data_IF_995763659192
#
_entry.id   IF_995763659192
#
_cell.length_a   1.000
_cell.length_b   1.000
_cell.length_c   1.000
_cell.angle_alpha   90.00
_cell.angle_beta   90.00
_cell.angle_gamma   90.00
#
_symmetry.space_group_name_H-M   'P 1'
#
loop_
_entity.id
_entity.type
_entity.pdbx_description
1 polymer ?
#
# COMPACT_ATOMS: atom_id res chain seq x y z
N UNK A 1 -13.11 -44.42 36.14
CA UNK A 1 -14.42 -43.56 35.75
C UNK A 1 -15.22 -43.91 35.08
N UNK A 2 -16.54 -43.49 34.93
CA UNK A 2 -17.83 -43.66 34.53
C UNK A 2 -17.59 -43.12 33.28
N UNK A 3 -18.31 -43.71 32.15
CA UNK A 3 -18.59 -43.76 30.75
C UNK A 3 -19.09 -42.34 30.53
N UNK A 4 -20.10 -41.44 31.16
CA UNK A 4 -20.14 -40.57 31.40
C UNK A 4 -19.14 -39.02 31.71
N UNK A 5 -18.38 -39.36 32.51
CA UNK A 5 -16.90 -38.80 32.36
C UNK A 5 -15.85 -38.10 31.33
N UNK A 6 -16.19 -39.76 30.69
CA UNK A 6 -14.72 -39.59 29.71
C UNK A 6 -15.74 -38.70 28.54
N UNK A 7 -17.17 -39.19 28.17
CA UNK A 7 -17.28 -38.37 27.38
C UNK A 7 -17.59 -36.78 27.35
N UNK A 8 -17.75 -36.30 28.75
CA UNK A 8 -17.46 -34.92 29.63
C UNK A 8 -16.45 -34.42 28.80
N UNK A 9 -14.82 -35.44 29.95
CA UNK A 9 -13.49 -35.02 29.17
C UNK A 9 -13.68 -34.34 27.93
N UNK A 10 -13.60 -35.43 27.09
CA UNK A 10 -13.67 -35.23 25.76
C UNK A 10 -14.22 -34.02 25.15
N UNK A 11 -15.60 -33.76 25.21
CA UNK A 11 -16.26 -32.85 25.35
C UNK A 11 -15.55 -31.40 25.17
N UNK A 12 -15.19 -31.38 26.39
CA UNK A 12 -14.19 -30.38 26.96
C UNK A 12 -12.97 -30.00 26.48
N UNK A 13 -12.25 -31.43 26.61
CA UNK A 13 -10.97 -30.96 24.67
C UNK A 13 -11.47 -30.12 24.13
N UNK A 14 -12.16 -31.22 23.29
CA UNK A 14 -13.04 -30.38 22.34
C UNK A 14 -13.19 -28.64 21.85
N UNK A 15 -14.06 -28.65 22.71
CA UNK A 15 -14.13 -27.20 23.24
C UNK A 15 -12.94 -26.50 23.14
N UNK A 16 -12.40 -26.78 23.96
CA UNK A 16 -10.92 -25.90 24.67
C UNK A 16 -10.14 -25.61 23.45
N UNK A 17 -10.13 -26.79 22.32
CA UNK A 17 -9.10 -27.20 21.38
C UNK A 17 -9.83 -25.97 20.30
N UNK A 18 -11.35 -26.31 20.02
CA UNK A 18 -12.05 -25.62 18.60
C UNK A 18 -11.86 -23.73 19.33
N UNK A 19 -11.76 -23.35 20.44
CA UNK A 19 -11.80 -22.03 21.26
C UNK A 19 -10.10 -21.24 20.66
N UNK A 20 -9.35 -22.48 21.16
CA UNK A 20 -7.88 -22.32 20.63
C UNK A 20 -7.25 -22.00 19.31
N UNK A 21 -7.97 -22.93 18.53
CA UNK A 21 -7.74 -22.75 17.08
C UNK A 21 -8.34 -21.39 16.56
N UNK A 22 -9.76 -20.91 17.09
CA UNK A 22 -11.06 -19.97 16.67
C UNK A 22 -9.49 -18.26 17.32
N UNK A 23 -8.82 -18.48 18.36
CA UNK A 23 -8.17 -17.06 18.87
C UNK A 23 -6.48 -17.21 17.78
N UNK A 24 -6.39 -18.42 17.22
CA UNK A 24 -5.07 -18.44 16.63
C UNK A 24 -5.54 -18.20 15.04
N UNK A 25 -6.39 -18.59 14.60
CA UNK A 25 -6.90 -18.05 13.48
C UNK A 25 -7.46 -16.34 12.95
N UNK A 26 -8.02 -15.92 14.00
CA UNK A 26 -8.34 -14.54 14.24
C UNK A 26 -7.11 -13.64 14.68
N UNK A 27 -6.41 -13.82 15.30
CA UNK A 27 -4.94 -13.81 15.29
C UNK A 27 -4.40 -13.22 14.37
N UNK A 28 -3.85 -14.63 13.48
CA UNK A 28 -3.54 -14.31 12.01
C UNK A 28 -4.32 -13.49 11.32
N UNK A 29 -5.57 -13.66 11.07
CA UNK A 29 -6.42 -12.44 10.63
C UNK A 29 -5.78 -10.95 10.71
N UNK A 30 -5.73 -11.08 12.10
CA UNK A 30 -5.51 -9.29 12.52
C UNK A 30 -4.25 -9.08 11.80
N UNK A 31 -3.28 -10.10 11.93
CA UNK A 31 -1.56 -9.24 11.43
C UNK A 31 -1.51 -9.29 10.10
N UNK A 32 -2.55 -9.85 9.50
CA UNK A 32 -2.65 -9.77 8.08
C UNK A 32 -2.91 -8.13 7.31
N UNK A 33 -4.07 -7.95 8.12
CA UNK A 33 -5.33 -6.98 8.04
C UNK A 33 -4.03 -5.79 8.45
N UNK A 34 -3.17 -5.82 9.87
CA UNK A 34 -2.56 -5.13 10.02
C UNK A 34 -1.17 -4.36 9.06
N UNK A 35 -0.84 -5.81 8.52
CA UNK A 35 0.36 -5.53 7.14
C UNK A 35 -0.37 -5.11 6.36
N UNK A 36 -0.96 -5.58 5.60
CA UNK A 36 -1.91 -5.51 3.84
C UNK A 36 -2.34 -4.19 3.56
N UNK A 37 -3.07 -3.81 5.37
CA UNK A 37 -4.06 -2.97 4.98
C UNK A 37 -5.25 -2.21 4.00
N UNK A 38 -5.03 -1.54 3.09
CA UNK A 38 -6.61 -1.78 2.02
C UNK A 38 -6.21 -2.84 1.36
N UNK A 39 -4.99 -2.59 0.89
CA UNK A 39 -4.93 -4.08 0.47
C UNK A 39 -5.17 -5.69 0.82
N UNK A 40 -5.61 -5.74 2.13
CA UNK A 40 -6.20 -7.01 2.32
C UNK A 40 -7.61 -7.36 1.88
N UNK A 41 -8.67 -6.15 2.06
CA UNK A 41 -9.59 -5.80 1.17
C UNK A 41 -9.97 -5.93 -0.09
N UNK A 42 -8.70 -5.65 -0.94
CA UNK A 42 -8.67 -5.62 -2.26
C UNK A 42 -8.77 -7.07 -2.31
N UNK A 43 -7.42 -7.89 -2.11
CA UNK A 43 -7.25 -9.24 -2.34
C UNK A 43 -8.87 -10.14 -1.80
N UNK A 44 -9.13 -9.35 -0.56
CA UNK A 44 -10.44 -10.51 -0.37
C UNK A 44 -11.96 -10.34 -1.35
N UNK A 45 -11.91 -9.00 -2.09
CA UNK A 45 -13.28 -8.82 -3.23
C UNK A 45 -12.90 -9.69 -4.20
N UNK A 46 -11.38 -10.01 -4.76
CA UNK A 46 -11.01 -10.62 -5.95
C UNK A 46 -10.97 -11.90 -5.69
N UNK A 47 -10.35 -12.28 -4.85
CA UNK A 47 -10.79 -14.08 -4.13
C UNK A 47 -12.00 -14.21 -4.00
N UNK A 48 -12.59 -15.48 -4.30
CA UNK A 48 -13.54 -16.54 -3.91
C UNK A 48 -13.87 -16.59 -2.48
N UNK A 49 -13.08 -16.70 -2.01
CA UNK A 49 -13.37 -16.63 -0.10
C UNK A 49 -12.19 -16.00 0.53
N UNK A 50 -12.45 -15.38 1.76
CA UNK A 50 -11.52 -14.98 2.53
C UNK A 50 -10.43 -15.92 3.04
N UNK A 51 -10.70 -17.72 3.10
CA UNK A 51 -9.64 -18.33 3.17
C UNK A 51 -8.73 -18.46 1.92
N UNK A 52 -8.67 -18.13 0.87
CA UNK A 52 -8.17 -17.74 -0.96
C UNK A 52 -6.90 -16.71 -0.61
N UNK A 53 -8.25 -15.53 -0.10
CA UNK A 53 -7.46 -13.97 -0.28
C UNK A 53 -6.27 -14.56 0.66
N UNK A 54 -6.65 -14.92 2.05
CA UNK A 54 -5.16 -15.08 3.30
C UNK A 54 -4.23 -15.88 3.03
N UNK A 55 -4.76 -17.25 2.27
CA UNK A 55 -3.47 -18.17 1.78
C UNK A 55 -2.82 -17.20 0.52
N UNK A 56 -3.10 -16.31 -0.39
CA UNK A 56 -2.51 -15.61 -1.53
C UNK A 56 -1.53 -14.47 -0.74
N UNK A 57 -2.41 -13.77 0.52
CA UNK A 57 -1.70 -13.09 1.13
C UNK A 57 -0.29 -13.35 2.05
N UNK A 58 -0.38 -14.63 2.48
CA UNK A 58 0.41 -15.72 3.06
C UNK A 58 1.98 -16.24 2.29
N UNK A 59 1.16 -16.23 0.46
CA UNK A 59 2.34 -16.60 -0.35
C UNK A 59 2.92 -15.52 -0.67
N UNK A 60 2.94 -14.50 -1.07
CA UNK A 60 3.04 -12.98 -1.33
C UNK A 60 4.06 -12.79 -0.24
N UNK A 61 3.83 -12.72 0.91
CA UNK A 61 4.83 -12.71 1.96
C UNK A 61 6.15 -13.74 2.18
N UNK A 62 6.06 -14.93 1.88
CA UNK A 62 6.67 -15.80 1.14
C UNK A 62 7.84 -15.76 0.21
N UNK A 63 6.94 -15.22 -0.53
CA UNK A 63 7.48 -14.56 -2.20
C UNK A 63 8.51 -13.92 -1.78
N UNK A 64 8.32 -12.41 -1.08
CA UNK A 64 9.06 -11.35 -0.32
C UNK A 64 9.60 -11.84 0.47
N UNK A 65 10.06 -12.82 1.19
CA UNK A 65 11.06 -12.87 1.98
C UNK A 65 11.91 -13.80 1.65
N UNK A 66 11.70 -13.85 0.10
CA UNK A 66 13.21 -14.33 -0.61
C UNK A 66 13.56 -13.50 -1.63
N UNK A 67 13.12 -12.06 -1.54
CA UNK A 67 13.93 -11.13 -2.06
C UNK A 67 15.23 -10.66 -1.64
N UNK A 68 16.34 -10.04 -2.21
CA UNK A 68 17.48 -9.43 -1.90
C UNK A 68 17.51 -7.58 -2.24
N UNK A 69 16.59 -7.08 -1.36
CA UNK A 69 15.91 -5.62 -1.39
C UNK A 69 16.79 -4.92 -0.97
N UNK A 70 17.44 -4.16 -1.71
CA UNK A 70 18.70 -3.24 -1.41
C UNK A 70 18.13 -1.79 -1.25
N UNK A 71 18.92 -1.45 -0.25
CA UNK A 71 18.53 0.42 0.19
C UNK A 71 19.03 0.57 -0.69
N UNK A 72 18.56 2.21 -0.94
CA UNK A 72 19.06 3.02 -1.88
C UNK A 72 20.16 3.65 -1.07
N UNK A 73 21.45 3.82 -1.86
CA UNK A 73 22.13 4.91 -1.30
C UNK A 73 21.72 6.50 -1.54
N UNK A 74 22.41 7.20 -0.49
CA UNK A 74 22.47 8.83 -0.15
C UNK A 74 22.36 9.14 -1.77
N UNK A 75 23.18 9.03 -2.69
CA UNK A 75 23.41 9.24 -4.26
C UNK A 75 22.58 9.09 -4.93
N UNK A 76 22.24 7.97 -5.06
CA UNK A 76 20.91 7.17 -5.86
C UNK A 76 19.44 7.56 -5.31
N UNK A 77 19.14 7.91 -4.12
CA UNK A 77 18.35 9.14 -3.58
C UNK A 77 17.79 10.50 -3.83
N UNK A 78 19.20 11.23 -4.05
CA UNK A 78 19.31 12.56 -4.82
C UNK A 78 19.20 12.58 -6.19
N UNK A 79 19.85 11.65 -6.98
CA UNK A 79 19.74 11.39 -8.25
C UNK A 79 17.69 10.98 -8.54
N UNK A 80 17.25 9.92 -7.76
CA UNK A 80 16.29 10.08 -7.99
C UNK A 80 15.20 11.13 -7.80
N UNK A 81 15.47 12.08 -6.65
CA UNK A 81 14.50 12.95 -6.11
C UNK A 81 14.77 14.14 -7.34
N UNK A 82 16.13 14.80 -8.05
CA UNK A 82 15.97 15.61 -8.69
C UNK A 82 15.53 15.14 -10.32
N UNK A 83 15.50 13.40 -10.54
CA UNK A 83 15.19 13.29 -11.76
C UNK A 83 13.31 13.58 -11.94
N UNK A 84 12.83 13.26 -10.24
CA UNK A 84 11.21 13.68 -10.25
C UNK A 84 11.01 15.22 -10.66
N UNK A 85 11.92 15.74 -9.38
CA UNK A 85 11.33 17.61 -9.76
C UNK A 85 11.38 17.96 -11.52
N UNK A 86 12.58 17.51 -12.28
CA UNK A 86 12.47 17.84 -13.18
C UNK A 86 11.54 17.19 -14.32
N UNK A 87 11.01 15.92 -14.05
CA UNK A 87 9.60 15.25 -14.64
C UNK A 87 8.16 16.62 -14.31
N UNK A 88 8.25 16.74 -12.85
CA UNK A 88 7.21 17.88 -12.69
C UNK A 88 7.33 18.65 -13.18
N UNK A 89 8.20 19.87 -13.30
CA UNK A 89 8.31 20.93 -14.43
C UNK A 89 8.06 20.66 -15.96
N UNK A 90 8.45 19.28 -16.66
CA UNK A 90 8.38 19.06 -17.95
C UNK A 90 6.81 18.58 -18.03
N UNK A 91 6.47 18.26 -17.10
CA UNK A 91 4.87 18.22 -16.84
C UNK A 91 3.98 19.28 -17.49
N UNK A 92 4.48 20.40 -17.70
CA UNK A 92 3.61 21.58 -17.85
C UNK A 92 3.59 21.96 -19.57
N UNK A 93 4.91 21.38 -20.03
CA UNK A 93 4.84 21.69 -21.49
C UNK A 93 4.07 20.47 -22.14
N UNK A 94 4.15 19.20 -21.77
CA UNK A 94 4.56 17.81 -22.31
C UNK A 94 3.59 17.06 -21.38
N UNK A 95 2.56 16.83 -20.60
CA UNK A 95 1.66 16.30 -19.82
C UNK A 95 1.57 14.54 -20.27
N UNK A 96 1.34 14.49 -21.52
CA UNK A 96 0.72 13.23 -22.34
C UNK A 96 2.35 12.52 -21.79
N UNK A 97 3.20 12.71 -22.66
CA UNK A 97 4.50 12.19 -22.11
C UNK A 97 5.66 11.93 -20.87
N UNK A 98 5.70 13.25 -19.80
CA UNK A 98 6.02 12.99 -18.87
C UNK A 98 5.24 12.01 -17.95
N UNK A 99 3.69 11.83 -18.25
CA UNK A 99 2.90 10.44 -17.29
C UNK A 99 4.02 8.78 -17.72
N UNK A 100 4.45 9.28 -19.22
CA UNK A 100 5.25 8.01 -19.27
C UNK A 100 6.63 7.56 -18.88
N UNK A 101 7.10 8.94 -18.65
CA UNK A 101 8.78 8.86 -18.01
C UNK A 101 8.24 8.94 -16.25
N UNK A 102 7.30 8.84 -16.03
CA UNK A 102 7.23 8.70 -14.46
C UNK A 102 6.81 7.42 -14.23
N UNK A 103 5.96 6.86 -15.06
CA UNK A 103 6.05 4.86 -14.89
C UNK A 103 7.78 4.81 -15.18
N UNK A 104 7.99 4.58 -16.16
CA UNK A 104 9.60 4.76 -16.29
C UNK A 104 10.62 4.88 -15.21
N UNK A 105 10.18 5.88 -14.31
CA UNK A 105 10.78 6.52 -13.14
C UNK A 105 10.80 5.65 -12.51
N UNK A 106 9.62 5.64 -11.63
CA UNK A 106 9.12 4.46 -10.76
C UNK A 106 9.29 2.91 -11.01
N UNK A 107 9.51 2.43 -12.36
CA UNK A 107 9.72 0.81 -12.71
C UNK A 107 11.11 1.12 -12.24
N UNK A 108 12.05 1.93 -12.72
CA UNK A 108 13.63 1.78 -12.81
C UNK A 108 14.13 1.89 -10.78
N UNK A 109 13.20 2.64 -10.34
CA UNK A 109 13.26 2.92 -8.31
C UNK A 109 13.05 1.53 -7.98
N UNK A 110 12.03 0.76 -8.63
CA UNK A 110 11.27 -0.72 -8.57
C UNK A 110 12.88 -1.46 -8.47
N UNK A 111 13.09 -1.62 -9.58
CA UNK A 111 14.35 -2.46 -9.79
C UNK A 111 15.20 -2.22 -9.53
N UNK A 112 16.28 -1.08 -9.25
CA UNK A 112 17.15 -0.69 -8.11
C UNK A 112 17.19 -1.01 -6.49
N UNK A 113 15.94 -1.06 -6.20
CA UNK A 113 15.17 -1.90 -4.78
C UNK A 113 15.59 -3.42 -4.71
N UNK A 114 15.22 -3.79 -5.90
CA UNK A 114 15.45 -5.49 -5.95
C UNK A 114 14.48 -6.24 -6.01
N UNK A 115 13.01 -5.47 -6.10
CA UNK A 115 11.91 -5.78 -6.45
C UNK A 115 11.55 -6.43 -8.06
N UNK A 116 11.37 -7.42 -8.20
CA UNK A 116 11.11 -8.29 -9.78
C UNK A 116 10.42 -7.11 -11.01
N UNK A 117 10.89 -7.08 -11.57
CA UNK A 117 10.61 -6.35 -12.85
C UNK A 117 9.32 -6.97 -14.29
N UNK A 118 8.80 -8.23 -13.86
CA UNK A 118 7.95 -8.81 -14.51
C UNK A 118 6.85 -8.28 -15.20
N UNK A 119 5.61 -8.83 -15.52
CA UNK A 119 4.35 -8.76 -15.33
C UNK A 119 4.24 -7.70 -14.14
N UNK A 120 2.91 -6.81 -14.16
CA UNK A 120 2.54 -5.72 -13.60
C UNK A 120 1.85 -6.69 -12.54
N UNK A 121 0.83 -8.00 -12.35
CA UNK A 121 0.61 -8.18 -11.30
C UNK A 121 1.85 -9.14 -10.42
N UNK A 122 2.56 -9.23 -10.93
CA UNK A 122 3.56 -10.27 -9.60
C UNK A 122 4.33 -8.67 -9.39
N UNK A 123 4.47 -7.95 -9.96
CA UNK A 123 5.48 -6.77 -9.29
C UNK A 123 4.32 -6.08 -7.89
N UNK A 124 2.98 -6.07 -8.60
CA UNK A 124 1.97 -5.34 -7.47
C UNK A 124 1.90 -6.12 -6.20
N UNK A 125 1.95 -7.86 -6.46
CA UNK A 125 2.42 -8.74 -5.56
C UNK A 125 3.48 -8.48 -4.69
N UNK A 126 4.56 -8.30 -5.12
CA UNK A 126 5.71 -7.90 -4.27
C UNK A 126 5.52 -6.89 -3.58
N UNK A 127 5.57 -5.63 -4.27
CA UNK A 127 5.36 -4.61 -3.64
C UNK A 127 4.42 -4.42 -2.62
N UNK A 128 2.94 -5.40 -2.17
CA UNK A 128 2.04 -5.07 -1.45
C UNK A 128 2.14 -5.67 -0.28
N UNK A 129 3.72 -6.21 0.27
CA UNK A 129 4.01 -6.87 1.42
C UNK A 129 4.34 -5.41 2.23
N UNK A 130 5.32 -4.23 1.44
CA UNK A 130 5.94 -3.10 2.04
C UNK A 130 5.23 -2.31 1.77
N UNK A 131 4.41 -1.76 0.79
CA UNK A 131 4.12 -0.59 -0.29
C UNK A 131 2.68 -0.47 -0.17
N UNK A 132 1.56 -1.38 0.84
CA UNK A 132 0.28 -1.79 0.58
C UNK A 132 -0.53 -0.30 0.70
N UNK A 133 0.41 0.49 1.37
CA UNK A 133 -0.97 2.05 1.45
C UNK A 133 -0.60 2.94 -0.10
N UNK A 134 0.08 2.45 -0.77
CA UNK A 134 0.52 3.27 -1.79
C UNK A 134 0.25 2.46 -2.85
N UNK A 135 -0.03 1.48 -3.33
CA UNK A 135 -0.26 0.51 -4.12
C UNK A 135 -1.16 0.61 -5.04
N UNK A 136 -2.61 1.07 -4.25
CA UNK A 136 -3.40 1.71 -5.24
C UNK A 136 -3.81 2.91 -5.98
N UNK A 137 -2.80 3.62 -5.27
CA UNK A 137 -2.35 4.91 -6.58
C UNK A 137 -1.44 4.44 -7.62
N UNK A 138 -0.56 3.30 -7.13
CA UNK A 138 0.52 3.02 -8.03
C UNK A 138 -0.67 2.48 -9.31
N UNK A 139 -1.92 1.24 -9.17
CA UNK A 139 -2.83 0.80 -10.02
C UNK A 139 -3.41 1.53 -10.96
N UNK A 140 -3.99 2.79 -10.09
CA UNK A 140 -4.32 4.23 -10.60
C UNK A 140 -3.54 4.56 -11.54
N UNK A 141 -2.23 5.06 -11.27
CA UNK A 141 -1.44 5.79 -12.05
C UNK A 141 -1.50 5.30 -13.47
N UNK A 142 -0.65 3.75 -13.12
CA UNK A 142 -0.86 2.49 -14.32
C UNK A 142 -1.93 2.24 -15.24
N UNK A 143 -3.06 2.75 -14.58
CA UNK A 143 -4.02 2.62 -15.42
C UNK A 143 -4.39 3.46 -16.41
N UNK A 144 -4.23 4.76 -15.67
CA UNK A 144 -4.23 6.55 -16.32
C UNK A 144 -3.15 6.40 -17.70
N UNK A 145 -1.55 5.50 -17.14
CA UNK A 145 -0.68 5.57 -18.07
C UNK A 145 -1.29 4.53 -19.35
N UNK A 146 -1.82 3.64 -19.23
CA UNK A 146 -2.10 2.96 -20.31
C UNK A 146 -3.15 3.33 -21.30
N UNK A 147 -4.24 4.23 -20.54
CA UNK A 147 -5.37 4.58 -21.06
C UNK A 147 -4.82 6.29 -22.27
N UNK A 148 -3.79 6.54 -21.58
CA UNK A 148 -3.20 7.73 -22.04
C UNK A 148 -2.07 7.21 -23.32
N UNK A 149 -1.48 6.09 -23.48
CA UNK A 149 -1.01 5.40 -24.16
C UNK A 149 -1.82 4.92 -25.53
N UNK A 150 -3.11 5.15 -25.08
CA UNK A 150 -4.20 5.11 -26.54
C UNK A 150 -4.99 6.26 -26.78
N UNK A 151 -4.16 7.69 -25.92
CA UNK A 151 -5.14 9.01 -26.32
C UNK A 151 -5.72 8.95 -25.94
N UNK A 152 -6.36 8.31 -24.80
CA UNK A 152 -7.72 7.99 -24.39
C UNK A 152 -8.06 9.04 -22.72
N UNK A 153 -6.56 9.30 -22.27
CA UNK A 153 -6.25 10.43 -20.82
C UNK A 153 -6.73 11.47 -21.34
N UNK A 154 -6.96 12.16 -20.43
CA UNK A 154 -7.93 13.84 -20.22
C UNK A 154 -6.27 14.43 -19.65
N UNK A 155 -6.22 15.73 -19.92
CA UNK A 155 -5.10 16.47 -18.99
C UNK A 155 -5.25 16.26 -17.62
N UNK A 156 -6.75 16.21 -16.84
CA UNK A 156 -6.75 16.09 -15.50
C UNK A 156 -6.24 14.23 -15.22
N UNK A 157 -6.84 13.52 -15.80
CA UNK A 157 -6.27 12.29 -15.44
C UNK A 157 -4.93 12.06 -15.39
N UNK A 158 -3.95 12.52 -16.34
CA UNK A 158 -2.66 12.83 -16.49
C UNK A 158 -1.89 13.89 -15.12
N UNK A 159 -3.30 14.80 -14.52
CA UNK A 159 -1.94 15.51 -13.25
C UNK A 159 -2.40 14.63 -12.24
N UNK A 160 -3.80 13.65 -12.38
CA UNK A 160 -3.49 12.76 -11.11
C UNK A 160 -2.89 11.37 -11.27
N UNK A 161 -2.40 10.84 -12.58
CA UNK A 161 -0.87 9.91 -12.69
C UNK A 161 -0.02 10.31 -11.87
N UNK A 162 0.46 11.69 -12.45
CA UNK A 162 1.76 12.12 -11.49
C UNK A 162 1.63 12.12 -10.12
N UNK A 163 0.23 12.42 -9.49
CA UNK A 163 0.01 12.60 -8.05
C UNK A 163 -0.02 11.24 -7.30
N UNK A 164 -0.96 10.14 -8.78
CA UNK A 164 -0.43 9.22 -7.74
C UNK A 164 1.05 8.25 -7.81
N UNK A 165 2.07 8.53 -9.12
CA UNK A 165 2.90 8.15 -9.15
C UNK A 165 4.03 8.45 -8.04
N UNK A 166 3.62 9.88 -7.74
CA UNK A 166 4.43 10.18 -6.49
C UNK A 166 4.02 9.62 -4.81
N UNK A 167 3.17 9.12 -4.79
CA UNK A 167 2.91 8.55 -3.59
C UNK A 167 3.28 7.03 -3.34
N UNK A 168 3.70 5.95 -4.58
CA UNK A 168 4.43 5.31 -4.14
C UNK A 168 6.30 5.62 -4.70
N UNK A 169 6.73 6.21 -5.12
CA UNK A 169 7.54 7.23 -5.50
C UNK A 169 8.82 7.38 -4.15
N UNK A 170 7.91 8.64 -3.20
CA UNK A 170 8.33 9.01 -2.26
C UNK A 170 8.39 7.59 -1.54
N UNK A 171 7.25 6.33 -0.96
CA UNK A 171 7.33 5.77 -0.18
C UNK A 171 8.44 4.62 -0.53
N UNK A 172 9.21 4.43 -1.56
CA UNK A 172 9.97 3.49 -2.13
C UNK A 172 11.45 4.39 -1.81
N UNK A 173 11.49 5.94 -2.02
CA UNK A 173 12.57 6.59 -1.59
C UNK A 173 13.23 6.80 0.22
N UNK A 174 11.63 5.76 1.04
CA UNK A 174 11.50 6.33 2.48
C UNK A 174 11.70 7.42 2.61
N UNK A 175 10.82 8.33 2.33
CA UNK A 175 10.11 9.56 2.50
C UNK A 175 8.66 9.25 3.19
N UNK A 176 8.58 9.92 3.94
CA UNK A 176 7.00 9.98 4.61
C UNK A 176 6.16 10.18 3.89
N UNK A 177 5.08 9.70 2.99
CA UNK A 177 4.26 10.05 1.86
C UNK A 177 3.35 11.21 2.77
N UNK A 178 3.58 12.42 1.99
CA UNK A 178 2.84 13.35 2.18
C UNK A 178 1.47 13.40 2.70
N UNK A 179 1.45 13.71 4.00
CA UNK A 179 -0.08 13.54 4.70
C UNK A 179 -0.92 15.03 4.17
N UNK A 180 -2.14 13.91 2.95
CA UNK A 180 -2.91 14.80 2.54
C UNK A 180 -3.23 15.48 3.05
N UNK A 181 -3.00 17.10 3.08
CA UNK A 181 -3.33 18.10 3.92
C UNK A 181 -4.73 18.02 4.33
N UNK A 182 -4.98 17.86 5.89
CA UNK A 182 -6.37 17.42 6.24
C UNK A 182 -6.46 19.17 6.80
N UNK A 183 -8.08 19.36 6.22
CA UNK A 183 -8.55 20.99 6.21
C UNK A 183 -8.23 21.50 7.72
N UNK A 184 -8.11 22.26 7.28
CA UNK A 184 -7.59 23.47 8.22
C UNK A 184 -8.84 23.35 9.92
N UNK A 185 -8.41 23.12 10.71
CA UNK A 185 -8.53 22.83 12.06
C UNK A 185 -9.18 24.20 12.16
N UNK A 186 -10.38 24.35 12.28
CA UNK A 186 -11.17 25.77 13.09
C UNK A 186 -10.55 26.23 14.24
N UNK A 187 -9.09 27.14 13.99
CA UNK A 187 -9.02 27.71 15.25
C UNK A 187 -10.34 28.62 16.24
N UNK A 188 -11.05 28.17 16.92
CA UNK A 188 -12.24 28.79 17.81
C UNK A 188 -10.97 30.24 18.55
N UNK A 189 -11.25 31.07 18.15
CA UNK A 189 -10.72 32.18 18.95
C UNK A 189 -11.47 32.19 20.18
N UNK A 190 -10.23 31.63 21.14
CA UNK A 190 -10.54 31.91 22.89
C UNK A 190 -11.29 33.45 22.87
N UNK A 191 -12.67 33.22 23.68
CA UNK A 191 -13.23 34.09 24.06
C UNK A 191 -12.26 34.84 25.46
N UNK A 192 -11.91 36.00 25.34
CA UNK A 192 -11.43 36.33 26.19
C UNK A 192 -12.32 36.80 27.57
N UNK A 193 -12.15 36.50 28.54
CA UNK A 193 -12.43 36.61 29.81
C UNK A 193 -12.53 38.20 29.95
N UNK A 194 -13.16 39.16 29.70
CA UNK A 194 -13.04 40.77 30.55
C UNK A 194 -13.00 40.53 31.77
N UNK A 195 -13.17 40.33 33.32
CA UNK A 195 -13.45 40.49 34.29
C UNK A 195 -12.94 41.91 35.19
N UNK A 196 -13.13 42.89 34.64
CA UNK A 196 -12.96 43.96 35.52
C UNK A 196 -14.16 44.92 35.99
N UNK A 197 -13.88 44.04 37.02
CA UNK A 197 -14.04 45.43 38.30
C UNK A 197 -15.02 46.82 38.58
N UNK A 198 -15.79 46.43 38.99
CA UNK A 198 -16.47 47.56 39.91
C UNK A 198 -18.17 47.15 40.63
#
# INVERSE_FOLDING_TARGET
>A
MSPTQIVVTVLVILVVAAIAAAVVVAGRRRALRQRFGPEYDHVVAEQDSRSAAERELRDRERRHAELELVPLTPESRARYAEAWEELQVRFIDSPAETVGQADELVSRLIAERGYPTGEFDDQIAHLSVDHARTLGHYRDAHEIHLRNSRGEASTEDLRQAVVHYRALFSDLLGEEPPVAAGTPEQRQPDAAHDATNR
#
